data_IF_054995531490
#
_entry.id   IF_054995531490
#
_cell.length_a   1.000
_cell.length_b   1.000
_cell.length_c   1.000
_cell.angle_alpha   90.00
_cell.angle_beta   90.00
_cell.angle_gamma   90.00
#
_symmetry.space_group_name_H-M   'P 1'
#
loop_
_entity.id
_entity.type
_entity.pdbx_description
1 polymer ?
#
# COMPACT_ATOMS: atom_id res chain seq x y z
N UNK A 1 9.99 5.13 5.19
CA UNK A 1 9.25 4.26 4.22
C UNK A 1 9.92 2.92 3.76
N UNK A 2 9.67 1.50 3.88
CA UNK A 2 10.14 0.11 3.82
C UNK A 2 9.47 0.05 2.25
N UNK A 3 10.19 -0.58 1.42
CA UNK A 3 10.32 -1.14 0.19
C UNK A 3 10.51 -2.57 0.54
N UNK A 4 9.79 -3.62 -0.65
CA UNK A 4 10.05 -4.87 -1.00
C UNK A 4 9.33 -4.81 -2.02
N UNK A 5 10.49 -5.25 -3.33
CA UNK A 5 10.73 -5.15 -4.61
C UNK A 5 10.92 -6.63 -4.94
N UNK A 6 12.05 -7.63 -3.99
CA UNK A 6 11.95 -8.79 -4.26
C UNK A 6 11.95 -9.92 -3.56
N UNK A 7 12.21 -10.96 -3.26
CA UNK A 7 12.66 -12.17 -2.50
C UNK A 7 13.79 -11.92 -1.52
N UNK A 8 14.56 -10.90 -1.92
CA UNK A 8 15.24 -11.09 -1.04
C UNK A 8 15.48 -9.50 0.21
N UNK A 9 14.79 -8.18 -0.16
CA UNK A 9 14.48 -7.29 0.09
C UNK A 9 13.28 -7.88 1.23
N UNK A 10 12.70 -8.73 0.99
CA UNK A 10 10.98 -9.83 1.64
C UNK A 10 12.10 -10.07 2.86
N UNK A 11 13.53 -11.07 3.02
CA UNK A 11 13.49 -11.82 3.55
C UNK A 11 14.40 -10.84 4.67
N UNK A 12 15.09 -9.48 4.19
CA UNK A 12 15.83 -8.43 5.02
C UNK A 12 14.67 -7.81 5.61
N UNK A 13 13.41 -7.15 5.44
CA UNK A 13 12.50 -6.63 5.94
C UNK A 13 11.99 -7.77 7.20
N UNK A 14 11.61 -8.78 7.16
CA UNK A 14 10.84 -9.80 7.77
C UNK A 14 12.04 -9.96 9.33
N UNK A 15 13.25 -10.33 9.01
CA UNK A 15 14.52 -10.22 9.88
C UNK A 15 14.41 -9.16 10.67
N UNK A 16 13.92 -7.87 9.99
CA UNK A 16 14.49 -6.50 11.33
C UNK A 16 13.10 -6.68 11.75
N UNK A 17 13.46 -5.55 13.22
CA UNK A 17 11.90 -5.06 13.52
C UNK A 17 10.97 -4.19 12.56
N UNK A 18 9.79 -5.05 12.88
CA UNK A 18 8.60 -4.42 12.66
C UNK A 18 7.44 -4.17 13.55
N UNK A 19 6.52 -2.99 13.64
CA UNK A 19 5.32 -3.15 14.85
C UNK A 19 4.88 -4.50 14.07
N UNK A 20 4.27 -5.43 15.52
CA UNK A 20 3.57 -6.67 15.47
C UNK A 20 2.18 -6.60 13.84
N UNK A 21 1.73 -5.43 13.79
CA UNK A 21 0.19 -5.32 12.76
C UNK A 21 1.16 -5.06 11.90
N UNK A 22 1.64 -4.35 11.32
CA UNK A 22 3.02 -4.01 10.30
C UNK A 22 3.29 -5.36 9.30
N UNK A 23 4.10 -6.37 10.57
CA UNK A 23 4.89 -7.63 10.39
C UNK A 23 3.39 -8.27 9.81
N UNK A 24 2.19 -8.99 10.45
CA UNK A 24 1.11 -9.70 10.07
C UNK A 24 0.77 -9.10 8.22
N UNK A 25 0.64 -7.92 8.21
CA UNK A 25 0.37 -7.77 6.87
C UNK A 25 1.09 -7.74 6.07
N UNK A 26 2.90 -7.52 5.91
CA UNK A 26 3.53 -7.86 4.90
C UNK A 26 3.67 -9.73 5.02
N UNK A 27 3.63 -10.00 6.11
CA UNK A 27 3.53 -11.79 6.03
C UNK A 27 2.07 -12.10 5.26
N UNK A 28 1.16 -11.55 5.65
CA UNK A 28 -0.27 -11.92 4.67
C UNK A 28 0.29 -11.67 3.48
N UNK A 29 1.15 -10.39 2.70
CA UNK A 29 0.65 -10.29 1.62
C UNK A 29 1.84 -10.94 0.96
N UNK A 30 3.17 -10.77 1.39
CA UNK A 30 4.20 -12.43 0.42
C UNK A 30 3.33 -13.97 0.75
N UNK A 31 2.27 -13.87 1.50
CA UNK A 31 1.76 -15.09 1.37
C UNK A 31 0.64 -15.12 0.10
N UNK A 32 -0.19 -14.01 -0.17
CA UNK A 32 -0.82 -13.92 -1.32
C UNK A 32 0.07 -13.99 -2.83
N UNK A 33 0.85 -13.47 -2.59
CA UNK A 33 1.90 -13.21 -3.83
C UNK A 33 2.99 -14.68 -4.23
N UNK A 34 2.63 -15.48 -3.10
CA UNK A 34 3.89 -16.57 -2.97
C UNK A 34 2.36 -17.85 -3.34
N UNK A 35 1.61 -17.79 -2.66
CA UNK A 35 0.69 -18.36 -2.97
C UNK A 35 -0.36 -19.49 -4.33
N UNK A 36 -0.27 -18.13 -5.19
CA UNK A 36 -0.39 -18.65 -6.36
C UNK A 36 0.30 -19.88 -7.70
N UNK A 37 -0.05 -20.17 -8.71
CA UNK A 37 0.07 -20.50 -9.77
C UNK A 37 1.81 -20.47 -10.38
N UNK A 38 2.23 -18.97 -10.15
CA UNK A 38 3.36 -17.86 -10.46
C UNK A 38 3.60 -17.00 -8.70
N UNK A 39 5.04 -17.30 -8.84
CA UNK A 39 5.80 -15.86 -7.62
C UNK A 39 5.13 -14.37 -7.98
N UNK A 40 4.54 -13.97 -7.91
CA UNK A 40 4.18 -12.35 -8.05
C UNK A 40 5.36 -11.30 -7.54
N UNK A 41 6.23 -11.91 -6.62
CA UNK A 41 7.02 -11.58 -5.75
C UNK A 41 7.74 -9.87 -6.67
N UNK A 42 8.38 -10.68 -7.30
CA UNK A 42 9.23 -9.71 -8.01
C UNK A 42 8.54 -8.89 -9.28
N UNK A 43 7.13 -8.66 -9.20
CA UNK A 43 6.37 -8.58 -10.25
C UNK A 43 5.29 -7.22 -9.39
N UNK A 44 5.74 -7.10 -8.01
CA UNK A 44 4.85 -6.04 -7.32
C UNK A 44 5.70 -5.80 -6.27
N UNK A 45 5.41 -4.16 -6.21
CA UNK A 45 6.32 -3.45 -5.10
C UNK A 45 5.54 -3.28 -4.31
N UNK A 46 5.85 -4.04 -2.92
CA UNK A 46 5.07 -4.01 -1.46
C UNK A 46 5.65 -2.47 -0.92
N UNK A 47 4.97 -1.78 -0.68
CA UNK A 47 5.84 0.17 -0.25
C UNK A 47 4.54 0.06 1.64
N UNK A 48 5.40 -0.02 2.10
CA UNK A 48 5.12 -0.25 3.73
C UNK A 48 5.55 1.85 4.44
N UNK A 49 4.35 1.89 5.03
CA UNK A 49 4.28 3.54 5.00
C UNK A 49 4.67 3.47 6.61
N UNK A 50 5.44 4.62 6.91
CA UNK A 50 6.15 4.42 8.49
C UNK A 50 5.47 6.10 8.91
N UNK A 51 5.73 6.08 10.00
CA UNK A 51 5.58 7.36 10.96
C UNK A 51 6.30 8.38 10.13
N UNK A 52 6.07 9.30 9.91
CA UNK A 52 6.90 10.59 9.19
C UNK A 52 7.34 10.23 7.70
N UNK A 53 6.75 9.52 7.04
CA UNK A 53 6.87 9.35 6.04
C UNK A 53 6.10 10.33 4.88
N UNK A 54 6.42 11.33 4.21
CA UNK A 54 5.44 12.26 3.20
C UNK A 54 4.64 11.36 1.62
N UNK A 55 3.92 12.47 1.49
CA UNK A 55 3.04 12.08 -0.09
C UNK A 55 4.53 12.56 -0.82
N UNK A 56 5.84 13.51 -1.04
CA UNK A 56 6.35 13.38 -1.78
C UNK A 56 7.32 12.17 -1.27
N UNK A 57 7.61 11.12 -0.18
CA UNK A 57 8.09 9.91 -0.63
C UNK A 57 7.40 8.42 -0.97
N UNK A 58 6.29 8.70 -0.73
CA UNK A 58 5.32 7.87 -1.36
C UNK A 58 5.66 8.28 -3.02
N UNK A 59 5.21 9.37 -3.47
CA UNK A 59 5.57 9.62 -5.08
C UNK A 59 6.94 9.43 -5.99
N UNK A 60 7.85 9.18 -4.95
CA UNK A 60 9.55 9.18 -5.10
C UNK A 60 9.47 7.55 -4.93
N UNK A 61 9.20 6.35 -4.24
CA UNK A 61 8.97 5.34 -4.77
C UNK A 61 7.92 4.81 -5.76
N UNK A 62 6.51 4.54 -5.65
CA UNK A 62 5.72 4.26 -6.45
C UNK A 62 5.37 5.41 -7.67
N UNK A 63 6.49 6.27 -8.20
CA UNK A 63 5.76 7.37 -9.09
C UNK A 63 4.63 7.97 -9.09
N UNK A 64 3.77 7.98 -7.90
CA UNK A 64 2.45 8.53 -8.16
C UNK A 64 2.16 9.02 -6.52
N UNK A 65 0.98 9.85 -6.82
CA UNK A 65 0.23 9.79 -5.22
C UNK A 65 -0.75 9.20 -5.30
N UNK A 66 -1.18 8.13 -3.83
CA UNK A 66 -2.69 7.82 -4.04
C UNK A 66 -4.13 9.28 -3.68
N UNK A 67 -3.35 10.34 -2.92
CA UNK A 67 -4.28 11.63 -2.82
C UNK A 67 -4.84 12.50 -4.75
N UNK A 68 -4.08 11.89 -5.34
CA UNK A 68 -4.42 12.52 -6.80
C UNK A 68 -4.79 11.44 -7.56
N UNK A 69 -6.24 11.52 -8.73
CA UNK A 69 -6.04 10.63 -9.70
C UNK A 69 -5.23 10.98 -10.75
N UNK A 70 -4.74 9.98 -10.89
CA UNK A 70 -3.78 9.87 -11.82
C UNK A 70 -4.24 10.35 -13.55
N UNK A 71 -5.61 10.16 -13.63
CA UNK A 71 -6.25 10.56 -14.92
C UNK A 71 -6.29 11.66 -15.03
N UNK A 72 -7.62 12.35 -14.19
CA UNK A 72 -8.21 13.70 -14.02
C UNK A 72 -7.09 14.85 -13.32
N UNK A 73 -6.19 14.56 -12.35
CA UNK A 73 -5.64 15.21 -11.71
C UNK A 73 -5.92 16.12 -10.75
N UNK A 74 -7.31 15.56 -10.15
CA UNK A 74 -7.83 16.14 -8.90
C UNK A 74 -7.50 15.55 -7.83
N UNK A 75 -7.19 16.12 -6.68
CA UNK A 75 -6.90 15.88 -5.28
C UNK A 75 -8.16 15.35 -4.85
N UNK A 76 -7.79 14.10 -3.42
CA UNK A 76 -8.65 14.09 -2.25
C UNK A 76 -9.25 14.56 -1.99
N UNK A 77 -9.15 15.99 -1.57
CA UNK A 77 -10.13 16.99 -0.98
C UNK A 77 -10.81 18.02 -1.82
N UNK A 78 -10.51 17.49 -3.54
CA UNK A 78 -11.50 18.44 -4.33
C UNK A 78 -12.75 17.55 -4.88
N UNK A 79 -14.24 18.03 -5.12
CA UNK A 79 -14.84 17.91 -5.79
C UNK A 79 -14.51 16.91 -7.15
N UNK A 80 -15.30 16.17 -7.28
CA UNK A 80 -14.70 15.06 -8.52
C UNK A 80 -14.08 14.01 -8.14
N UNK A 81 -12.92 14.30 -7.16
CA UNK A 81 -12.21 12.99 -7.08
C UNK A 81 -12.74 11.13 -7.15
N UNK A 82 -12.33 10.41 -7.85
CA UNK A 82 -12.28 9.70 -8.26
C UNK A 82 -10.98 8.89 -7.48
N UNK A 83 -11.37 7.60 -6.95
CA UNK A 83 -10.14 6.70 -6.68
C UNK A 83 -9.60 5.67 -7.49
N UNK A 84 -8.34 6.03 -7.90
CA UNK A 84 -7.88 5.05 -9.02
C UNK A 84 -7.00 4.00 -8.47
N UNK A 85 -7.11 3.52 -7.73
CA UNK A 85 -6.85 2.42 -6.56
C UNK A 85 -7.98 0.87 -7.22
N UNK A 86 -7.57 -0.19 -7.40
CA UNK A 86 -8.44 -1.69 -7.72
C UNK A 86 -8.82 -2.20 -6.04
N UNK A 87 -7.95 -1.89 -4.93
CA UNK A 87 -8.40 -3.09 -3.77
C UNK A 87 -8.00 -1.67 -2.80
N UNK A 88 -8.88 -1.55 -2.15
CA UNK A 88 -8.89 -0.81 -0.27
C UNK A 88 -9.27 -1.73 0.35
N UNK A 89 -8.85 -2.50 1.67
CA UNK A 89 -9.20 -2.77 2.87
C UNK A 89 -8.73 -2.54 3.69
N UNK A 90 -9.21 -2.86 5.08
CA UNK A 90 -8.60 -2.80 6.23
C UNK A 90 -8.68 -3.90 7.34
N UNK A 91 -7.32 -4.45 7.51
CA UNK A 91 -6.84 -5.46 8.03
C UNK A 91 -6.28 -5.51 9.37
N UNK A 92 -6.34 -5.66 10.17
CA UNK A 92 -5.70 -6.19 11.78
C UNK A 92 -4.91 -4.82 11.90
N UNK A 93 -5.98 -3.65 11.54
CA UNK A 93 -5.30 -2.23 12.13
C UNK A 93 -4.54 -2.09 10.22
N UNK A 94 -3.86 -2.43 9.53
CA UNK A 94 -3.38 -1.95 8.46
C UNK A 94 -4.56 -1.89 7.30
N UNK A 95 -4.40 -1.03 6.60
CA UNK A 95 -5.12 -0.37 5.08
C UNK A 95 -3.95 -0.93 4.28
N UNK A 96 -4.29 -2.39 3.08
CA UNK A 96 -3.96 -2.23 2.13
C UNK A 96 -4.61 -1.48 0.62
N UNK A 97 -3.80 -0.86 0.36
CA UNK A 97 -3.92 -0.50 -1.03
C UNK A 97 -3.41 -0.91 -2.05
N UNK A 98 -4.22 -1.58 -3.41
CA UNK A 98 -4.10 -2.15 -4.68
C UNK A 98 -4.22 -1.41 -6.13
N UNK A 99 -3.05 -0.98 -6.35
CA UNK A 99 -3.00 -0.48 -7.81
C UNK A 99 -2.03 -1.50 -8.80
N UNK A 100 -2.77 -1.65 -9.68
CA UNK A 100 -2.03 -2.74 -10.71
C UNK A 100 -2.21 -1.70 -12.02
N UNK A 101 -0.79 -2.13 -12.44
CA UNK A 101 -0.57 -1.54 -14.09
C UNK A 101 -0.74 -2.37 -15.32
N UNK A 102 -1.61 -2.15 -16.07
CA UNK A 102 -1.68 -3.22 -16.93
C UNK A 102 -1.91 -4.81 -16.32
N UNK A 103 -1.18 -5.77 -17.05
CA UNK A 103 -1.49 -7.44 -16.76
C UNK A 103 -0.68 -7.74 -15.97
N UNK A 104 1.15 -7.11 -15.45
CA UNK A 104 1.99 -8.02 -14.67
C UNK A 104 2.81 -7.11 -13.88
N UNK A 105 2.11 -5.82 -13.31
CA UNK A 105 2.96 -5.30 -12.41
C UNK A 105 1.72 -4.64 -11.23
N UNK A 106 2.00 -4.58 -10.12
CA UNK A 106 1.52 -4.19 -9.29
C UNK A 106 2.25 -3.46 -7.88
N UNK A 107 1.72 -1.99 -7.34
CA UNK A 107 2.02 -1.46 -6.39
C UNK A 107 1.26 -1.63 -5.50
N UNK A 108 1.75 -2.52 -4.11
CA UNK A 108 0.48 -2.69 -2.75
C UNK A 108 1.50 -1.37 -1.76
N UNK A 109 0.56 -0.38 -1.52
CA UNK A 109 0.64 0.42 -0.17
C UNK A 109 0.37 -0.23 1.20
N UNK A 110 0.63 -0.70 2.01
CA UNK A 110 0.46 -1.16 3.41
C UNK A 110 0.05 0.15 4.12
N UNK A 111 -0.49 0.94 4.58
CA UNK A 111 -0.26 2.10 5.70
C UNK A 111 -1.31 1.46 7.21
N UNK A 112 -0.14 1.89 8.06
CA UNK A 112 -1.04 0.91 9.43
C UNK A 112 -1.77 2.57 9.73
N UNK A 113 -3.13 2.04 10.27
CA UNK A 113 -4.47 2.92 10.77
C UNK A 113 -3.53 3.44 12.42
N UNK A 114 -2.93 3.99 12.27
CA UNK A 114 -1.86 4.79 13.58
C UNK A 114 -1.32 6.35 13.56
N UNK A 115 -1.53 6.92 14.77
CA UNK A 115 -0.86 8.17 14.59
C UNK A 115 0.71 8.50 14.11
N UNK A 116 0.61 9.61 12.78
CA UNK A 116 2.46 9.87 12.70
C UNK A 116 2.45 9.59 11.04
N UNK A 117 1.40 8.89 10.77
CA UNK A 117 1.08 8.36 9.27
C UNK A 117 0.44 9.64 8.96
N UNK A 118 0.85 10.06 7.14
CA UNK A 118 0.51 11.50 6.45
C UNK A 118 -1.02 11.43 6.63
N UNK A 119 -1.21 12.71 7.37
CA UNK A 119 -2.44 12.65 7.65
C UNK A 119 -3.70 12.64 6.80
N UNK A 120 -3.60 13.53 5.42
CA UNK A 120 -4.33 13.14 4.07
C UNK A 120 -4.53 11.84 3.94
N UNK A 121 -3.27 10.65 3.56
CA UNK A 121 -3.57 9.47 3.36
C UNK A 121 -4.14 8.55 4.26
N UNK A 122 -4.65 8.68 5.90
CA UNK A 122 -5.07 7.99 5.96
C UNK A 122 -6.62 8.96 6.32
N UNK A 123 -6.77 10.11 6.04
CA UNK A 123 -8.29 10.10 5.55
C UNK A 123 -8.77 9.69 4.53
N UNK A 124 -8.11 9.60 3.39
CA UNK A 124 -8.53 9.06 2.49
C UNK A 124 -8.97 7.23 2.24
N UNK A 125 -7.89 6.96 3.21
CA UNK A 125 -7.67 5.13 3.69
C UNK A 125 -9.11 5.40 4.45
N UNK A 126 -9.33 5.80 5.66
CA UNK A 126 -10.75 5.65 6.49
C UNK A 126 -12.24 5.96 5.70
N UNK A 127 -11.61 6.98 4.23
CA UNK A 127 -13.14 7.43 3.74
C UNK A 127 -13.63 6.55 2.72
N UNK A 128 -12.23 5.62 2.16
CA UNK A 128 -12.69 4.63 1.19
C UNK A 128 -12.56 3.27 1.38
N UNK A 129 -12.24 2.94 2.39
CA UNK A 129 -11.77 1.56 2.83
C UNK A 129 -13.41 0.55 2.60
N UNK A 130 -13.26 -0.21 1.84
CA UNK A 130 -14.12 -1.30 1.99
C UNK A 130 -14.25 -2.14 3.05
N UNK A 131 -15.22 -3.03 3.75
CA UNK A 131 -15.26 -3.95 4.72
C UNK A 131 -14.43 -4.79 3.82
N UNK A 132 -14.06 -5.59 4.36
CA UNK A 132 -13.51 -7.06 4.10
C UNK A 132 -14.82 -7.93 3.93
N UNK A 133 -14.67 -8.17 2.40
CA UNK A 133 -16.12 -9.19 1.99
C UNK A 133 -16.02 -10.70 3.04
N UNK A 134 -17.55 -10.50 3.23
CA UNK A 134 -17.71 -11.66 4.37
C UNK A 134 -17.75 -12.96 3.63
#
# INVERSE_FOLDING_TARGET
MIIIEDSASAIRVLAGSLDPPVRAAVVAELLLLTGGDHDLTDETDVLVVQQGDTEADIIRQAGFSPLVDQITGIRFDQSGFEPAWDLLTLSGGVFRMVITYGSTFATILLVPDVDGIEPALLALCRSHTQPEGI
#
